data_IF_436377784034
#
_entry.id   IF_436377784034
#
_cell.length_a   1.000
_cell.length_b   1.000
_cell.length_c   1.000
_cell.angle_alpha   90.00
_cell.angle_beta   90.00
_cell.angle_gamma   90.00
#
_symmetry.space_group_name_H-M   'P 1'
#
loop_
_entity.id
_entity.type
_entity.pdbx_description
1 polymer ?
#
# COMPACT_ATOMS: atom_id res chain seq x y z
N UNK A 1 -26.16 12.17 25.52
CA UNK A 1 -27.32 10.48 26.53
C UNK A 1 -26.72 9.89 26.46
N UNK A 2 -25.94 9.63 28.08
CA UNK A 2 -25.37 8.26 28.14
C UNK A 2 -26.14 6.52 27.53
N UNK A 3 -25.71 6.13 27.57
CA UNK A 3 -25.53 4.75 26.97
C UNK A 3 -26.75 4.05 28.39
N UNK A 4 -27.57 2.92 28.45
CA UNK A 4 -28.22 2.06 29.59
C UNK A 4 -27.39 1.02 29.09
N UNK A 5 -27.39 0.34 30.90
CA UNK A 5 -26.58 -0.92 30.70
C UNK A 5 -26.53 -1.39 29.84
N UNK A 6 -28.31 -2.21 29.81
CA UNK A 6 -28.55 -3.02 29.09
C UNK A 6 -28.03 -2.77 27.71
N UNK A 7 -28.28 -1.53 26.78
CA UNK A 7 -27.45 -0.64 25.50
C UNK A 7 -25.41 -1.23 25.85
N UNK A 8 -25.29 -0.85 26.41
CA UNK A 8 -23.44 -1.00 26.91
C UNK A 8 -23.58 -2.61 26.82
N UNK A 9 -24.23 -3.41 27.13
CA UNK A 9 -24.59 -5.26 26.99
C UNK A 9 -24.22 -5.45 26.03
N UNK A 10 -25.68 -5.35 25.20
CA UNK A 10 -25.67 -5.14 23.56
C UNK A 10 -24.45 -4.64 22.50
N UNK A 11 -24.25 -3.69 22.89
CA UNK A 11 -22.96 -3.36 21.86
C UNK A 11 -21.81 -4.29 22.36
N UNK A 12 -21.68 -4.45 23.87
CA UNK A 12 -20.56 -5.56 24.07
C UNK A 12 -20.74 -6.99 23.35
N UNK A 13 -21.73 -7.41 23.46
CA UNK A 13 -22.42 -8.94 22.52
C UNK A 13 -21.81 -8.77 21.31
N UNK A 14 -22.80 -7.50 20.39
CA UNK A 14 -22.00 -7.51 19.14
C UNK A 14 -20.49 -6.75 18.88
N UNK A 15 -20.00 -6.15 19.28
CA UNK A 15 -18.46 -6.27 19.31
C UNK A 15 -17.84 -7.83 19.18
N UNK A 16 -18.41 -8.33 20.25
CA UNK A 16 -17.59 -9.80 20.20
C UNK A 16 -17.80 -10.61 19.22
N UNK A 17 -19.07 -10.81 18.53
CA UNK A 17 -19.41 -11.02 17.23
C UNK A 17 -19.15 -10.82 16.31
N UNK A 18 -18.90 -9.22 15.85
CA UNK A 18 -17.97 -9.01 15.08
C UNK A 18 -16.84 -9.35 15.48
N UNK A 19 -15.97 -9.24 16.01
CA UNK A 19 -14.45 -9.87 16.12
C UNK A 19 -14.48 -11.33 15.87
N UNK A 20 -15.35 -11.88 16.31
CA UNK A 20 -15.78 -13.50 16.07
C UNK A 20 -16.05 -13.80 14.33
N UNK A 21 -16.60 -13.11 13.83
CA UNK A 21 -16.76 -13.21 12.63
C UNK A 21 -15.92 -12.23 11.88
N UNK A 22 -15.12 -11.40 11.87
CA UNK A 22 -13.57 -10.67 11.32
C UNK A 22 -12.88 -11.57 10.62
N UNK A 23 -12.30 -11.33 9.18
CA UNK A 23 -11.39 -12.02 8.63
C UNK A 23 -10.31 -11.72 8.96
N UNK A 24 -9.54 -12.21 9.92
CA UNK A 24 -8.14 -12.26 9.87
C UNK A 24 -7.01 -12.34 9.24
N UNK A 25 -7.30 -13.41 8.61
CA UNK A 25 -6.46 -14.12 7.82
C UNK A 25 -6.10 -13.11 6.49
N UNK A 26 -7.00 -11.76 6.32
CA UNK A 26 -6.93 -10.45 5.36
C UNK A 26 -6.27 -9.36 5.99
N UNK A 27 -6.68 -9.27 7.69
CA UNK A 27 -5.81 -8.31 8.49
C UNK A 27 -4.17 -8.77 8.05
N UNK A 28 -4.13 -10.41 8.77
CA UNK A 28 -2.45 -11.37 8.35
C UNK A 28 -2.05 -10.50 7.17
N UNK A 29 -2.49 -10.46 6.26
CA UNK A 29 -1.88 -10.70 4.65
C UNK A 29 -1.52 -9.34 4.60
N UNK A 30 -2.39 -8.23 4.93
CA UNK A 30 -2.24 -6.75 4.97
C UNK A 30 -1.25 -6.35 5.98
N UNK A 31 -1.35 -6.83 7.11
CA UNK A 31 -0.19 -6.97 7.67
C UNK A 31 1.34 -7.31 7.47
N UNK A 32 1.48 -8.57 6.70
CA UNK A 32 2.98 -8.98 6.08
C UNK A 32 3.24 -7.81 4.58
N UNK A 33 2.19 -7.65 4.48
CA UNK A 33 2.35 -6.10 3.07
C UNK A 33 3.19 -5.31 3.92
N UNK A 34 2.24 -4.56 4.57
CA UNK A 34 2.80 -3.15 5.28
C UNK A 34 4.38 -3.79 5.47
N UNK A 35 4.53 -4.50 6.71
CA UNK A 35 6.40 -4.62 7.36
C UNK A 35 7.28 -4.83 6.29
N UNK A 36 6.36 -5.56 5.21
CA UNK A 36 7.43 -5.67 3.92
C UNK A 36 8.00 -4.60 2.84
N UNK A 37 6.92 -3.78 3.43
CA UNK A 37 6.94 -2.37 2.80
C UNK A 37 7.89 -1.43 3.70
N UNK A 38 7.28 -1.24 5.08
CA UNK A 38 8.12 -0.98 6.00
C UNK A 38 9.83 -1.28 5.95
N UNK A 39 10.36 -2.33 5.36
CA UNK A 39 11.78 -2.97 5.48
C UNK A 39 12.00 -2.40 4.24
N UNK A 40 11.56 -2.17 3.47
CA UNK A 40 11.87 -1.72 1.85
C UNK A 40 12.64 -0.34 2.06
N UNK A 41 11.83 0.16 2.50
CA UNK A 41 11.34 1.94 2.76
C UNK A 41 12.72 2.42 3.98
N UNK A 42 12.88 1.67 4.84
CA UNK A 42 14.03 1.66 5.77
C UNK A 42 15.49 1.41 4.93
N UNK A 43 15.62 0.22 4.35
CA UNK A 43 16.68 -0.29 3.88
C UNK A 43 17.33 0.87 2.26
N UNK A 44 16.15 1.48 2.03
CA UNK A 44 16.34 2.40 1.11
C UNK A 44 16.61 4.02 1.25
N UNK A 45 16.19 4.07 2.70
CA UNK A 45 16.43 5.49 3.48
C UNK A 45 17.98 5.38 3.96
N UNK A 46 18.40 3.78 4.10
CA UNK A 46 20.03 3.78 5.08
C UNK A 46 21.26 3.61 3.75
N UNK A 47 20.27 3.31 2.39
CA UNK A 47 21.34 3.05 1.54
C UNK A 47 21.37 4.07 0.59
N UNK A 48 20.43 4.96 0.75
CA UNK A 48 20.11 6.55 -0.24
C UNK A 48 20.36 7.96 0.42
N UNK A 49 19.38 7.75 1.38
CA UNK A 49 18.95 9.03 2.42
C UNK A 49 20.30 9.71 3.48
N UNK A 50 20.42 8.32 4.05
CA UNK A 50 21.77 8.61 4.75
C UNK A 50 23.30 8.56 4.37
N UNK A 51 23.17 7.80 3.44
CA UNK A 51 24.55 7.00 2.37
C UNK A 51 25.74 8.64 3.12
N UNK A 52 25.21 9.40 2.63
CA UNK A 52 26.62 10.39 2.39
C UNK A 52 27.48 11.05 3.94
N UNK A 53 26.19 11.13 4.59
CA UNK A 53 25.79 11.38 6.29
C UNK A 53 26.96 9.88 6.86
N UNK A 54 26.84 8.70 6.48
CA UNK A 54 27.59 7.57 6.93
C UNK A 54 28.88 7.11 6.34
N UNK A 55 28.67 7.39 5.19
CA UNK A 55 30.08 7.53 4.54
C UNK A 55 31.34 8.54 5.39
N UNK A 56 31.08 10.33 4.93
CA UNK A 56 31.68 11.42 5.52
C UNK A 56 31.97 10.75 7.17
N UNK A 57 31.02 10.14 7.85
CA UNK A 57 30.94 10.31 9.63
C UNK A 57 32.73 9.69 9.42
N UNK A 58 33.12 8.51 8.52
CA UNK A 58 34.19 7.66 8.97
C UNK A 58 34.07 6.70 9.71
N UNK A 59 32.39 6.07 10.25
CA UNK A 59 32.22 5.19 11.00
C UNK A 59 31.70 3.90 10.81
N UNK A 60 33.26 2.99 10.49
CA UNK A 60 32.41 1.50 10.01
C UNK A 60 31.53 0.92 10.16
N UNK A 61 30.72 1.01 11.26
CA UNK A 61 29.49 0.57 11.59
C UNK A 61 28.36 0.76 10.65
N UNK A 62 28.12 2.28 10.64
CA UNK A 62 27.55 3.17 9.30
C UNK A 62 27.40 2.96 7.90
N UNK A 63 28.96 2.77 8.01
CA UNK A 63 29.36 2.32 6.36
C UNK A 63 29.07 0.85 6.18
N UNK A 64 29.52 -0.32 7.07
CA UNK A 64 28.69 -1.15 6.72
C UNK A 64 27.25 -1.68 6.94
N UNK A 65 26.51 -0.80 6.96
CA UNK A 65 25.08 -0.70 7.63
C UNK A 65 24.57 -0.41 6.30
N UNK A 66 25.46 1.09 5.59
CA UNK A 66 24.77 1.35 4.46
C UNK A 66 25.02 0.51 3.02
N UNK A 67 26.11 -0.24 3.10
CA UNK A 67 26.48 -1.38 2.41
C UNK A 67 25.79 -2.45 2.05
N UNK A 68 25.37 -3.05 3.54
CA UNK A 68 24.27 -4.05 3.63
C UNK A 68 22.68 -3.43 2.66
N UNK A 69 22.58 -2.57 3.14
CA UNK A 69 21.25 -2.02 2.85
C UNK A 69 21.15 -1.79 0.81
N UNK A 70 22.28 -0.84 0.57
CA UNK A 70 22.46 -1.07 -1.04
C UNK A 70 22.76 -2.35 -1.95
N UNK A 71 23.29 -3.02 -0.74
CA UNK A 71 23.20 -5.23 -1.17
C UNK A 71 21.89 -5.61 -1.38
N UNK A 72 20.96 -5.02 -0.25
CA UNK A 72 19.98 -5.49 -0.26
C UNK A 72 18.81 -4.87 -1.48
N UNK A 73 19.10 -3.60 -1.64
CA UNK A 73 18.47 -2.75 -2.06
C UNK A 73 18.64 -3.71 -3.71
N UNK A 74 19.73 -3.36 -4.57
CA UNK A 74 19.92 -4.24 -5.88
C UNK A 74 20.10 -5.49 -5.91
N UNK A 75 19.67 -6.71 -4.89
CA UNK A 75 19.78 -7.94 -4.72
C UNK A 75 18.71 -8.30 -4.69
N UNK A 76 18.76 -10.14 -5.41
CA UNK A 76 17.79 -10.73 -6.09
C UNK A 76 16.57 -10.77 -5.10
N UNK A 77 16.87 -10.68 -3.36
CA UNK A 77 15.89 -11.08 -2.78
C UNK A 77 14.90 -9.34 -2.77
N UNK A 78 15.32 -8.53 -3.05
CA UNK A 78 14.53 -7.42 -3.33
C UNK A 78 13.62 -7.82 -4.52
N UNK A 79 14.35 -7.76 -5.67
CA UNK A 79 14.00 -7.77 -7.21
C UNK A 79 12.89 -8.98 -7.02
N UNK A 80 12.77 -10.07 -7.06
CA UNK A 80 11.70 -10.83 -6.48
C UNK A 80 10.55 -10.59 -5.81
N UNK A 81 11.23 -10.39 -4.42
CA UNK A 81 10.23 -10.18 -2.91
C UNK A 81 8.98 -8.49 -3.42
N UNK A 82 9.76 -7.24 -3.80
CA UNK A 82 9.31 -6.35 -4.20
C UNK A 82 7.81 -6.43 -5.11
N UNK A 83 7.76 -6.76 -6.30
CA UNK A 83 6.34 -7.13 -6.65
C UNK A 83 5.18 -8.00 -5.90
N UNK A 84 6.21 -9.00 -5.33
CA UNK A 84 5.38 -9.88 -4.58
C UNK A 84 4.48 -9.58 -3.32
N UNK A 85 5.01 -8.36 -2.86
CA UNK A 85 4.37 -7.65 -1.58
C UNK A 85 3.75 -6.82 -1.90
N UNK A 86 3.59 -5.55 -3.05
CA UNK A 86 3.09 -4.94 -3.71
C UNK A 86 1.57 -5.39 -4.69
N UNK A 87 1.66 -6.82 -5.06
CA UNK A 87 0.88 -7.56 -5.43
C UNK A 87 -0.08 -7.92 -4.49
N UNK A 88 0.56 -8.62 -3.25
CA UNK A 88 -0.43 -8.93 -2.06
C UNK A 88 -0.89 -7.26 -1.52
N UNK A 89 -0.24 -6.19 -1.64
CA UNK A 89 -1.37 -4.91 -1.13
C UNK A 89 -2.22 -4.60 -2.06
N UNK A 90 -2.28 -4.84 -2.98
CA UNK A 90 -3.06 -3.94 -4.05
C UNK A 90 -4.15 -5.07 -4.19
N UNK A 91 -4.08 -6.70 -4.31
CA UNK A 91 -5.05 -7.71 -4.20
C UNK A 91 -5.61 -7.62 -2.80
N UNK A 92 -5.19 -7.43 -1.65
CA UNK A 92 -6.05 -7.42 -0.26
C UNK A 92 -7.09 -6.19 -0.03
N UNK A 93 -6.36 -5.41 -0.76
CA UNK A 93 -7.41 -3.97 -0.86
C UNK A 93 -8.21 -4.41 -1.40
N UNK A 94 -8.70 -4.83 -2.93
CA UNK A 94 -9.18 -5.22 -3.47
C UNK A 94 -10.30 -6.82 -2.97
N UNK A 95 -9.86 -7.27 -2.02
CA UNK A 95 -10.48 -8.12 -1.61
C UNK A 95 -11.44 -7.57 -0.83
N UNK A 96 -11.04 -6.30 0.29
CA UNK A 96 -11.50 -5.74 1.04
C UNK A 96 -13.00 -4.36 0.42
N UNK A 97 -13.00 -4.74 -0.76
CA UNK A 97 -14.23 -4.28 -1.54
C UNK A 97 -15.63 -4.37 -0.76
N UNK A 98 -15.66 -5.38 -0.61
CA UNK A 98 -16.55 -6.21 -0.27
C UNK A 98 -17.25 -6.35 1.26
N UNK A 99 -16.38 -5.85 1.84
CA UNK A 99 -16.11 -5.69 3.70
C UNK A 99 -16.30 -4.18 3.64
N UNK A 100 -16.33 -3.07 2.96
CA UNK A 100 -17.06 -2.17 3.11
C UNK A 100 -18.11 -1.57 3.21
N UNK A 101 -18.53 -0.36 3.64
CA UNK A 101 -20.17 -0.11 3.49
C UNK A 101 -20.65 0.57 2.38
N UNK A 102 -19.21 2.07 2.23
CA UNK A 102 -19.13 2.03 1.37
C UNK A 102 -17.62 2.83 0.24
N UNK A 103 -17.18 2.16 -0.51
CA UNK A 103 -16.00 1.97 -1.25
C UNK A 103 -16.00 3.43 -2.01
N UNK A 104 -16.70 3.70 -2.33
CA UNK A 104 -16.58 5.46 -2.83
C UNK A 104 -16.14 6.48 -2.29
N UNK A 105 -16.81 6.08 -0.39
CA UNK A 105 -16.27 7.45 0.30
C UNK A 105 -14.90 7.04 0.72
N UNK A 106 -14.67 5.89 0.88
CA UNK A 106 -13.34 5.30 1.19
C UNK A 106 -12.27 5.79 0.52
N UNK A 107 -12.43 5.19 -0.48
CA UNK A 107 -11.54 5.81 -2.18
C UNK A 107 -11.41 7.38 -1.80
N UNK A 108 -12.32 8.19 -1.81
CA UNK A 108 -11.93 9.93 -1.79
C UNK A 108 -11.42 10.10 -0.03
N UNK A 109 -11.89 9.54 0.93
CA UNK A 109 -11.03 9.55 2.06
C UNK A 109 -9.39 9.34 1.85
N UNK A 110 -8.88 8.16 1.17
CA UNK A 110 -7.45 7.65 0.89
C UNK A 110 -6.89 8.27 0.27
N UNK A 111 -7.93 9.39 -0.89
CA UNK A 111 -7.57 10.30 -2.06
C UNK A 111 -6.86 11.68 -0.71
N UNK A 112 -7.73 11.96 -0.07
CA UNK A 112 -7.73 13.18 0.52
C UNK A 112 -6.66 12.99 1.34
N UNK A 113 -6.17 12.16 1.90
CA UNK A 113 -5.36 11.56 2.77
C UNK A 113 -3.61 11.50 1.65
N UNK A 114 -3.67 10.80 0.81
CA UNK A 114 -2.83 10.97 -0.50
C UNK A 114 -2.48 12.55 -0.78
N UNK A 115 -3.14 13.20 -1.14
CA UNK A 115 -2.91 14.52 -1.44
C UNK A 115 -3.03 15.80 -0.36
N UNK A 116 -3.23 15.10 0.89
CA UNK A 116 -2.25 15.59 2.29
C UNK A 116 -0.98 15.81 2.29
N UNK A 117 -0.50 13.97 1.77
CA UNK A 117 0.90 14.15 2.25
C UNK A 117 1.47 14.39 0.77
N UNK A 118 1.40 14.63 -0.47
CA UNK A 118 1.96 15.56 -1.40
C UNK A 118 1.70 16.90 -1.14
N UNK A 119 1.10 17.70 -0.26
CA UNK A 119 1.05 19.13 0.16
C UNK A 119 2.00 19.17 1.14
N UNK A 120 2.25 17.84 2.00
CA UNK A 120 3.24 17.79 3.05
C UNK A 120 4.36 18.26 2.99
N UNK A 121 4.83 16.41 1.78
CA UNK A 121 5.83 16.71 0.95
C UNK A 121 6.77 17.82 0.87
N UNK A 122 5.76 18.87 -0.67
CA UNK A 122 5.97 19.51 -1.55
C UNK A 122 6.72 20.74 -0.78
N UNK A 123 5.76 20.88 0.69
CA UNK A 123 6.12 21.89 1.72
C UNK A 123 7.58 21.64 2.31
N UNK A 124 7.76 20.60 2.62
CA UNK A 124 9.21 20.01 3.71
C UNK A 124 10.53 20.08 2.76
N UNK A 125 10.20 19.95 0.85
CA UNK A 125 10.41 20.09 0.20
C UNK A 125 11.76 22.18 0.07
N UNK A 126 10.31 22.45 0.18
CA UNK A 126 11.10 24.15 0.29
C UNK A 126 11.26 24.67 1.70
N UNK A 127 10.84 23.99 2.32
CA UNK A 127 11.08 24.10 3.63
C UNK A 127 12.89 24.12 3.62
N UNK A 128 13.22 22.99 3.57
CA UNK A 128 14.18 22.32 3.88
C UNK A 128 15.31 22.34 2.84
N UNK A 129 14.99 22.67 1.78
CA UNK A 129 15.79 23.22 0.64
C UNK A 129 16.51 22.29 -0.36
N UNK A 130 15.56 21.61 -0.51
CA UNK A 130 16.00 19.91 -1.23
C UNK A 130 15.37 19.48 -1.79
N UNK A 131 15.70 18.93 -3.16
CA UNK A 131 14.92 17.83 -3.90
C UNK A 131 14.44 16.70 -3.31
N UNK A 132 13.57 16.04 -4.04
CA UNK A 132 12.94 14.34 -4.35
C UNK A 132 12.37 14.07 -2.92
N UNK A 133 12.03 14.89 -2.28
CA UNK A 133 11.17 14.85 -0.96
C UNK A 133 9.69 14.83 -1.53
N UNK A 134 9.25 15.69 -2.91
CA UNK A 134 8.04 15.68 -3.30
C UNK A 134 7.58 14.40 -3.77
N UNK A 135 6.34 14.13 -2.78
CA UNK A 135 5.55 12.92 -3.28
C UNK A 135 4.51 13.32 -3.85
N UNK A 136 4.10 12.83 -5.65
CA UNK A 136 3.22 12.72 -6.66
C UNK A 136 2.73 11.55 -7.43
N UNK A 137 1.36 10.71 -7.46
CA UNK A 137 1.25 9.58 -7.84
C UNK A 137 1.98 8.71 -6.99
N UNK A 138 2.18 8.69 -5.69
CA UNK A 138 2.80 7.59 -5.02
C UNK A 138 1.60 7.02 -4.34
N UNK A 139 1.99 5.60 -4.06
CA UNK A 139 1.39 4.21 -3.72
C UNK A 139 -0.34 4.54 -3.32
N UNK A 140 -0.30 5.70 -2.47
CA UNK A 140 -1.50 5.97 -1.48
C UNK A 140 -2.92 7.09 -2.83
N UNK A 141 -2.01 7.01 -3.72
CA UNK A 141 -2.57 8.59 -4.69
C UNK A 141 -3.52 6.67 -5.47
N UNK A 142 -2.43 6.10 -6.19
CA UNK A 142 -2.96 4.56 -6.94
C UNK A 142 -3.71 3.81 -5.80
N UNK A 143 -3.40 3.49 -4.71
CA UNK A 143 -4.62 2.67 -4.62
C UNK A 143 -5.85 3.55 -4.04
N UNK A 144 -5.93 4.72 -4.01
CA UNK A 144 -7.22 5.78 -3.83
C UNK A 144 -7.96 5.57 -5.33
N UNK A 145 -7.13 5.72 -6.05
CA UNK A 145 -8.26 5.92 -7.45
C UNK A 145 -8.36 4.72 -7.54
N UNK A 146 -7.53 3.31 -7.24
CA UNK A 146 -8.08 1.65 -7.66
C UNK A 146 -9.48 1.76 -6.78
N UNK A 147 -9.50 2.12 -5.53
CA UNK A 147 -10.66 1.86 -4.84
C UNK A 147 -12.22 2.40 -4.69
N UNK A 148 -11.91 3.99 -5.61
CA UNK A 148 -12.71 4.72 -6.25
C UNK A 148 -13.04 4.13 -7.57
N UNK A 149 -12.71 3.30 -8.58
CA UNK A 149 -12.37 2.92 -9.52
C UNK A 149 -13.82 2.06 -9.12
N UNK A 150 -13.56 1.15 -8.95
CA UNK A 150 -13.67 -0.56 -8.14
C UNK A 150 -15.16 -0.34 -7.46
N UNK A 151 -14.74 0.86 -6.58
CA UNK A 151 -16.10 1.29 -5.47
C UNK A 151 -17.33 1.47 -6.25
N UNK A 152 -16.83 2.44 -7.24
CA UNK A 152 -17.89 3.06 -8.34
C UNK A 152 -18.31 1.89 -9.70
N UNK A 153 -17.73 1.20 -9.79
CA UNK A 153 -18.48 -0.61 -10.47
C UNK A 153 -19.11 -1.41 -9.44
N UNK A 154 -18.70 -1.35 -8.39
CA UNK A 154 -19.29 -2.35 -7.22
C UNK A 154 -20.70 -1.65 -7.12
N UNK A 155 -20.66 -0.36 -7.05
CA UNK A 155 -22.24 0.16 -6.51
C UNK A 155 -22.82 -0.10 -7.89
N UNK A 156 -22.51 0.37 -9.13
CA UNK A 156 -23.44 0.11 -9.89
C UNK A 156 -23.59 -1.10 -10.40
N UNK A 157 -22.72 -2.45 -10.07
CA UNK A 157 -23.36 -3.57 -9.77
C UNK A 157 -24.04 -3.98 -9.21
N UNK A 158 -24.56 -3.42 -7.71
CA UNK A 158 -25.19 -3.27 -6.68
C UNK A 158 -26.46 -2.92 -7.33
N UNK A 159 -26.76 -2.64 -7.82
CA UNK A 159 -27.98 -1.50 -8.54
C UNK A 159 -28.53 -2.29 -9.54
N UNK A 160 -27.79 -2.59 -10.23
CA UNK A 160 -28.06 -3.57 -11.63
C UNK A 160 -28.45 -5.00 -11.38
N UNK A 161 -27.27 -5.74 -10.09
CA UNK A 161 -27.83 -7.41 -10.05
C UNK A 161 -28.48 -7.08 -8.20
N UNK A 162 -29.40 -6.21 -8.29
CA UNK A 162 -30.18 -5.95 -6.68
C UNK A 162 -31.36 -7.30 -6.62
N UNK A 163 -31.22 -8.12 -5.69
CA UNK A 163 -31.82 -9.09 -5.29
C UNK A 163 -31.73 -10.67 -6.35
N UNK A 164 -30.81 -10.42 -7.14
CA UNK A 164 -30.67 -11.36 -7.73
C UNK A 164 -29.61 -12.35 -6.95
N UNK A 165 -29.46 -13.73 -7.20
CA UNK A 165 -28.78 -15.00 -6.99
C UNK A 165 -28.01 -15.32 -7.37
N UNK A 166 -27.82 -15.00 -8.72
CA UNK A 166 -26.39 -15.23 -9.22
C UNK A 166 -25.72 -13.62 -9.68
N UNK A 167 -25.86 -12.31 -8.41
CA UNK A 167 -25.15 -11.59 -9.03
C UNK A 167 -23.48 -11.73 -8.15
N UNK A 168 -23.41 -12.81 -7.12
CA UNK A 168 -21.97 -13.01 -6.87
C UNK A 168 -21.29 -13.21 -8.22
N UNK A 169 -21.65 -14.29 -8.83
CA UNK A 169 -21.05 -15.00 -10.07
C UNK A 169 -20.93 -13.94 -11.19
N UNK A 170 -21.95 -12.90 -11.69
CA UNK A 170 -21.51 -11.80 -12.25
C UNK A 170 -20.68 -11.01 -11.94
N UNK A 171 -20.25 -10.86 -10.56
CA UNK A 171 -19.71 -9.99 -10.14
C UNK A 171 -18.12 -10.23 -10.24
N UNK A 172 -17.83 -11.54 -9.62
CA UNK A 172 -16.74 -12.26 -9.88
C UNK A 172 -16.44 -12.40 -11.37
N UNK A 173 -17.12 -12.54 -12.55
CA UNK A 173 -16.87 -12.30 -13.63
C UNK A 173 -16.22 -11.62 -14.26
N UNK A 174 -16.99 -10.58 -14.20
CA UNK A 174 -16.56 -8.74 -14.55
C UNK A 174 -15.26 -8.40 -13.60
N UNK A 175 -14.77 -8.67 -12.63
CA UNK A 175 -13.89 -8.21 -12.18
C UNK A 175 -13.00 -9.16 -12.31
N UNK A 176 -13.25 -10.41 -13.12
CA UNK A 176 -11.82 -11.38 -13.59
C UNK A 176 -11.76 -10.84 -14.74
N UNK A 177 -12.53 -10.62 -15.71
CA UNK A 177 -12.41 -9.82 -17.28
C UNK A 177 -12.00 -8.86 -17.34
N UNK A 178 -12.31 -7.74 -15.97
CA UNK A 178 -11.50 -6.27 -16.27
C UNK A 178 -10.16 -6.43 -15.41
N UNK A 179 -9.68 -7.32 -14.68
CA UNK A 179 -8.25 -7.80 -14.28
C UNK A 179 -7.54 -8.38 -15.44
N UNK A 180 -8.51 -9.19 -16.34
CA UNK A 180 -7.66 -9.85 -17.56
C UNK A 180 -7.35 -8.83 -18.76
N UNK A 181 -7.84 -7.57 -18.71
CA UNK A 181 -8.29 -6.38 -19.72
C UNK A 181 -7.27 -5.83 -19.36
N UNK A 182 -6.82 -5.26 -18.10
CA UNK A 182 -5.84 -4.45 -17.57
C UNK A 182 -4.75 -4.88 -17.56
N UNK A 183 -4.03 -6.05 -17.17
CA UNK A 183 -3.25 -6.77 -17.58
C UNK A 183 -2.68 -6.75 -18.71
N UNK A 184 -3.27 -6.96 -19.37
CA UNK A 184 -3.05 -7.29 -21.06
C UNK A 184 -2.84 -5.80 -21.64
N UNK A 185 -3.10 -4.76 -21.38
CA UNK A 185 -3.16 -3.26 -21.99
C UNK A 185 -1.77 -3.08 -21.44
N UNK A 186 -1.32 -3.64 -19.74
CA UNK A 186 -0.02 -3.33 -18.80
C UNK A 186 1.14 -4.31 -19.71
N UNK A 187 1.11 -5.24 -19.90
CA UNK A 187 1.59 -6.41 -20.55
C UNK A 187 2.00 -5.50 -22.22
N UNK A 188 1.26 -4.78 -23.24
CA UNK A 188 1.87 -4.00 -24.48
C UNK A 188 2.31 -2.39 -23.93
N UNK A 189 1.85 -2.40 -23.26
CA UNK A 189 2.04 -0.39 -23.17
C UNK A 189 3.15 -0.33 -21.50
N UNK A 190 3.41 -1.05 -21.23
CA UNK A 190 4.13 -0.62 -19.48
C UNK A 190 5.48 -1.75 -19.42
N UNK A 191 6.51 -1.20 -18.30
CA UNK A 191 7.65 -1.84 -18.46
C UNK A 191 7.44 -2.92 -16.85
N UNK A 192 8.40 -4.17 -17.54
CA UNK A 192 8.14 -5.13 -16.02
C UNK A 192 8.07 -4.80 -14.61
N UNK A 193 7.49 -5.45 -13.76
CA UNK A 193 7.82 -4.72 -12.60
C UNK A 193 9.39 -5.59 -11.84
N UNK A 194 10.08 -6.48 -12.53
CA UNK A 194 10.81 -7.29 -12.20
C UNK A 194 12.27 -6.74 -12.85
N UNK A 195 12.44 -5.30 -12.37
CA UNK A 195 13.40 -4.49 -12.65
C UNK A 195 14.05 -4.07 -11.31
N UNK A 196 15.67 -3.82 -11.72
CA UNK A 196 17.11 -3.86 -10.50
C UNK A 196 16.91 -2.10 -10.63
N UNK A 197 16.62 -1.41 -11.18
CA UNK A 197 16.58 -0.10 -11.57
C UNK A 197 15.14 0.28 -12.27
N UNK A 198 15.05 1.43 -12.07
CA UNK A 198 13.67 2.35 -12.69
C UNK A 198 13.99 2.75 -13.90
N UNK A 199 13.91 2.23 -14.65
CA UNK A 199 14.08 2.10 -16.52
C UNK A 199 12.48 2.60 -16.76
N UNK A 200 11.55 4.23 -17.24
CA UNK A 200 11.13 3.37 -17.70
C UNK A 200 11.02 4.45 -19.25
N UNK A 201 9.94 3.99 -20.33
CA UNK A 201 9.70 4.68 -21.20
C UNK A 201 9.63 5.90 -20.51
N UNK A 202 10.33 6.98 -22.21
CA UNK A 202 9.56 8.17 -22.05
C UNK A 202 8.37 8.50 -22.84
N UNK A 203 7.04 9.38 -23.00
CA UNK A 203 5.64 8.89 -23.67
C UNK A 203 6.12 10.38 -23.78
N UNK A 204 5.31 10.59 -24.87
CA UNK A 204 5.04 11.94 -26.01
C UNK A 204 3.95 12.92 -25.39
N UNK A 205 2.96 11.71 -23.85
CA UNK A 205 1.62 12.83 -23.45
C UNK A 205 1.99 12.40 -21.92
N UNK A 206 2.18 13.31 -21.46
CA UNK A 206 2.20 13.70 -19.74
C UNK A 206 0.81 12.93 -19.08
N UNK A 207 0.11 12.85 -19.78
CA UNK A 207 -1.43 12.36 -18.89
C UNK A 207 -1.30 10.97 -19.19
N UNK A 208 -0.10 10.15 -19.68
CA UNK A 208 0.20 8.24 -20.09
C UNK A 208 0.96 8.22 -18.86
N UNK A 209 1.35 8.63 -17.65
CA UNK A 209 2.20 8.63 -16.45
C UNK A 209 1.28 8.56 -15.80
N UNK A 210 -0.33 9.00 -15.80
CA UNK A 210 -1.06 8.24 -14.51
C UNK A 210 -1.28 6.91 -14.73
N UNK A 211 -1.35 6.19 -15.78
CA UNK A 211 -1.68 5.00 -16.64
C UNK A 211 -0.70 3.97 -16.66
N UNK A 212 0.31 4.35 -16.91
CA UNK A 212 1.08 3.55 -17.14
C UNK A 212 2.96 4.18 -16.99
N UNK A 213 3.88 3.68 -16.35
CA UNK A 213 5.17 4.11 -16.04
C UNK A 213 6.00 4.43 -17.11
N UNK A 214 6.07 6.43 -16.90
CA UNK A 214 6.78 7.39 -17.49
C UNK A 214 7.80 7.56 -17.04
N UNK A 215 8.69 8.17 -17.76
CA UNK A 215 10.72 9.00 -17.31
C UNK A 215 10.03 10.62 -16.88
N UNK A 216 8.99 11.07 -17.50
CA UNK A 216 8.42 12.22 -17.51
C UNK A 216 7.57 12.51 -16.00
N UNK A 217 7.19 11.62 -15.45
CA UNK A 217 6.86 11.55 -13.99
C UNK A 217 7.86 10.88 -12.74
N UNK A 218 8.61 9.60 -13.01
CA UNK A 218 9.37 8.97 -12.20
C UNK A 218 10.46 10.42 -11.62
N UNK A 219 10.91 10.96 -12.77
CA UNK A 219 12.27 12.44 -12.81
C UNK A 219 11.21 13.39 -11.73
N UNK A 220 9.89 13.58 -11.16
CA UNK A 220 9.57 14.43 -10.16
C UNK A 220 8.76 13.82 -9.12
N UNK A 221 9.04 12.59 -9.11
CA UNK A 221 8.13 11.99 -7.70
C UNK A 221 8.90 10.88 -7.02
N UNK A 222 9.56 10.26 -5.98
CA UNK A 222 10.39 9.53 -5.43
C UNK A 222 9.22 8.29 -4.92
N UNK A 223 8.05 8.20 -4.88
CA UNK A 223 7.53 6.90 -4.66
C UNK A 223 6.13 7.55 -6.27
N UNK A 224 6.53 7.01 -7.12
CA UNK A 224 5.81 6.54 -8.48
C UNK A 224 4.68 5.36 -8.42
N UNK A 225 3.59 5.50 -8.49
CA UNK A 225 2.56 4.25 -9.03
C UNK A 225 1.70 4.47 -9.56
N UNK A 226 1.74 4.19 -11.33
CA UNK A 226 0.70 4.42 -12.74
C UNK A 226 -0.28 3.44 -12.14
N UNK A 227 -1.86 3.60 -12.75
CA UNK A 227 -2.81 3.11 -12.48
C UNK A 227 -2.62 1.77 -12.91
N UNK A 228 -1.32 1.12 -13.98
CA UNK A 228 -1.34 -0.19 -14.46
C UNK A 228 0.00 -0.72 -13.99
N UNK A 229 0.10 -2.11 -13.26
CA UNK A 229 -0.27 -3.19 -13.17
C UNK A 229 -1.78 -2.75 -12.05
N UNK A 230 -1.26 -2.01 -11.16
CA UNK A 230 -1.68 -2.38 -10.18
C UNK A 230 -3.48 -2.80 -9.85
N UNK A 231 -4.35 -1.83 -10.65
CA UNK A 231 -5.38 -1.79 -10.86
C UNK A 231 -5.82 -3.18 -11.36
N UNK A 232 -5.05 -4.07 -12.16
CA UNK A 232 -5.60 -5.25 -12.39
C UNK A 232 -4.98 -6.30 -10.91
N UNK A 233 -4.45 -5.85 -10.17
CA UNK A 233 -4.03 -6.87 -9.24
C UNK A 233 -4.86 -6.36 -8.12
N UNK A 234 -5.59 -5.16 -7.73
CA UNK A 234 -6.85 -4.84 -7.19
C UNK A 234 -8.54 -6.00 -7.83
N UNK A 235 -8.40 -5.81 -8.75
CA UNK A 235 -9.36 -6.59 -9.16
C UNK A 235 -9.73 -7.64 -9.48
N UNK A 236 -8.10 -8.70 -9.45
CA UNK A 236 -8.14 -9.87 -9.37
C UNK A 236 -8.40 -10.13 -7.70
N UNK A 237 -8.22 -9.51 -6.87
CA UNK A 237 -8.78 -9.58 -5.17
C UNK A 237 -10.20 -9.09 -5.11
N UNK A 238 -10.89 -7.92 -6.28
CA UNK A 238 -12.12 -7.88 -5.82
C UNK A 238 -13.26 -9.26 -6.78
N UNK A 239 -12.45 -9.69 -7.40
CA UNK A 239 -12.97 -10.44 -8.18
C UNK A 239 -13.17 -12.46 -7.17
N UNK A 240 -11.79 -12.38 -6.48
CA UNK A 240 -11.65 -13.61 -5.44
C UNK A 240 -12.42 -13.54 -4.64
N UNK A 241 -13.11 -12.19 -3.78
CA UNK A 241 -13.68 -11.56 -2.74
C UNK A 241 -14.81 -12.02 -3.03
N UNK A 242 -15.61 -11.77 -4.14
CA UNK A 242 -17.07 -12.71 -4.64
C UNK A 242 -17.28 -14.34 -4.45
N UNK A 243 -16.56 -14.98 -4.18
CA UNK A 243 -16.25 -16.55 -4.43
C UNK A 243 -16.21 -16.69 -2.98
N UNK A 244 -14.99 -16.36 -2.25
CA UNK A 244 -14.24 -16.60 -0.97
C UNK A 244 -15.27 -15.66 0.14
N UNK A 245 -15.55 -14.58 -0.13
CA UNK A 245 -15.94 -13.78 1.08
C UNK A 245 -17.10 -13.22 0.57
N UNK A 246 -17.60 -14.07 -0.22
CA UNK A 246 -19.43 -13.45 0.14
C UNK A 246 -20.47 -13.62 1.07
N UNK A 247 -19.42 -14.70 1.90
CA UNK A 247 -20.44 -14.09 3.53
C UNK A 247 -19.65 -13.43 4.45
N UNK A 248 -18.81 -12.63 3.66
CA UNK A 248 -18.34 -11.41 4.90
C UNK A 248 -17.58 -11.89 6.04
N UNK A 249 -17.36 -13.34 6.20
CA UNK A 249 -16.94 -14.19 7.30
C UNK A 249 -15.25 -14.98 7.05
N UNK A 250 -14.40 -15.13 8.05
CA UNK A 250 -13.25 -15.67 7.92
C UNK A 250 -13.85 -16.94 7.29
N UNK A 251 -12.33 -17.45 7.03
CA UNK A 251 -12.40 -18.93 5.99
C UNK A 251 -11.81 -19.65 6.86
N UNK A 252 -11.24 -19.07 8.05
CA UNK A 252 -10.39 -20.30 9.10
C UNK A 252 -11.07 -20.10 10.23
N UNK A 253 -12.24 -19.99 10.66
CA UNK A 253 -12.56 -19.81 11.75
C UNK A 253 -12.44 -20.28 13.13
N UNK A 254 -11.65 -21.71 12.88
CA UNK A 254 -11.20 -22.37 14.11
C UNK A 254 -9.92 -21.87 14.72
N UNK A 255 -9.13 -21.35 13.94
CA UNK A 255 -7.42 -20.60 14.15
C UNK A 255 -7.58 -20.19 15.11
N UNK A 256 -6.43 -20.31 15.81
CA UNK A 256 -6.25 -19.81 16.97
C UNK A 256 -5.81 -18.16 16.07
N UNK A 257 -6.42 -16.88 16.31
CA UNK A 257 -5.89 -15.97 15.81
C UNK A 257 -4.81 -15.06 16.69
N UNK A 258 -4.46 -15.46 17.43
CA UNK A 258 -3.60 -14.94 18.74
C UNK A 258 -2.37 -15.02 18.16
N UNK A 259 -1.97 -16.26 17.68
CA UNK A 259 -0.45 -16.71 16.99
C UNK A 259 -0.22 -16.06 16.02
N UNK A 260 -1.62 -15.10 14.82
CA UNK A 260 -1.11 -13.94 14.11
C UNK A 260 -1.33 -12.95 14.57
N UNK A 261 -1.53 -12.61 15.89
CA UNK A 261 -0.78 -11.64 16.21
C UNK A 261 -0.35 -10.26 15.92
N UNK A 262 1.20 -10.32 15.68
CA UNK A 262 2.33 -9.74 14.55
C UNK A 262 1.88 -9.48 13.60
N UNK A 263 0.84 -10.23 12.25
CA UNK A 263 0.18 -9.67 11.32
C UNK A 263 -0.56 -9.06 11.08
N UNK A 264 -1.76 -9.40 11.89
CA UNK A 264 -3.21 -9.14 12.40
C UNK A 264 -2.93 -7.53 12.91
N UNK A 265 -2.23 -7.36 13.95
CA UNK A 265 -2.15 -5.85 14.56
C UNK A 265 -1.55 -4.68 13.46
N UNK A 266 -0.52 -5.05 12.55
CA UNK A 266 0.07 -3.85 11.36
C UNK A 266 -1.36 -4.29 10.67
N UNK A 267 -1.89 -5.04 10.01
CA UNK A 267 -2.68 -5.24 8.77
C UNK A 267 -3.75 -4.21 9.29
N UNK A 268 -4.20 -4.18 10.71
CA UNK A 268 -5.59 -3.36 10.96
C UNK A 268 -5.45 -1.69 10.91
N UNK A 269 -3.82 -1.51 11.11
CA UNK A 269 -3.65 0.03 11.46
C UNK A 269 -2.82 0.14 10.33
N UNK A 270 -2.87 -0.53 9.30
CA UNK A 270 -1.71 -0.32 8.16
C UNK A 270 -1.84 1.12 7.45
N UNK A 271 -2.69 2.12 7.68
CA UNK A 271 -2.32 3.20 6.84
C UNK A 271 -1.92 4.20 8.05
N UNK A 272 -2.21 4.19 9.35
CA UNK A 272 -1.60 4.87 10.35
C UNK A 272 0.07 4.40 10.30
N UNK A 273 0.40 3.37 10.46
CA UNK A 273 1.56 2.94 10.60
C UNK A 273 2.61 3.29 9.19
N UNK A 274 2.14 3.06 7.97
CA UNK A 274 2.42 3.49 6.44
C UNK A 274 2.37 4.95 6.63
N UNK A 275 1.79 5.66 7.39
CA UNK A 275 2.23 7.39 7.38
C UNK A 275 3.38 8.06 8.20
N UNK A 276 3.10 7.19 9.48
CA UNK A 276 4.28 7.55 10.26
C UNK A 276 5.74 6.93 10.20
N UNK A 277 5.69 5.50 9.58
CA UNK A 277 7.10 5.17 9.20
C UNK A 277 8.17 5.60 8.32
N UNK A 278 7.86 6.69 7.68
CA UNK A 278 8.93 7.18 7.12
C UNK A 278 9.13 8.64 8.17
N UNK A 279 8.78 8.98 8.88
CA UNK A 279 8.92 10.10 9.86
C UNK A 279 9.93 9.18 11.13
N UNK A 280 9.54 8.12 11.52
CA UNK A 280 10.20 7.03 12.80
C UNK A 280 11.79 6.93 11.81
N UNK A 281 11.44 6.47 10.72
CA UNK A 281 13.05 5.84 10.10
C UNK A 281 13.77 6.89 9.99
N UNK A 282 13.69 8.07 9.65
CA UNK A 282 14.36 9.57 9.62
C UNK A 282 14.58 9.80 11.25
N UNK A 283 13.85 9.77 12.14
CA UNK A 283 13.96 10.06 13.22
C UNK A 283 15.15 8.94 13.47
N UNK A 284 15.04 7.97 13.61
CA UNK A 284 15.80 6.54 14.41
C UNK A 284 16.96 6.37 13.62
N UNK A 285 17.29 6.72 12.25
CA UNK A 285 18.81 6.77 11.33
C UNK A 285 19.37 7.73 11.99
N UNK A 286 18.92 9.40 12.18
CA UNK A 286 19.15 10.26 12.25
C UNK A 286 19.81 10.88 14.54
N UNK A 287 18.85 10.00 15.04
CA UNK A 287 19.23 9.46 16.33
C UNK A 287 20.49 8.40 16.57
N UNK A 288 21.04 7.73 15.57
CA UNK A 288 21.69 6.54 15.53
C UNK A 288 22.88 7.74 15.09
N UNK A 289 22.86 8.48 13.71
CA UNK A 289 24.03 8.91 13.27
C UNK A 289 24.10 10.14 14.45
N UNK A 290 23.55 10.77 15.08
CA UNK A 290 24.10 11.80 16.16
C UNK A 290 24.84 10.93 17.12
N UNK A 291 23.97 9.57 17.69
CA UNK A 291 24.75 8.98 18.75
C UNK A 291 26.52 8.69 18.47
N UNK A 292 26.55 8.51 17.22
CA UNK A 292 28.01 7.64 16.66
C UNK A 292 28.73 8.51 16.16
N UNK A 293 28.42 9.72 15.72
CA UNK A 293 29.30 10.66 14.58
C UNK A 293 29.06 12.11 15.74
N UNK A 294 27.95 12.22 16.44
CA UNK A 294 28.02 13.83 16.94
C UNK A 294 27.05 14.81 15.78
N UNK A 295 26.78 14.29 14.80
CA UNK A 295 25.90 14.98 13.79
C UNK A 295 24.67 14.40 13.42
N UNK A 296 23.77 15.35 13.24
CA UNK A 296 22.27 14.74 13.20
C UNK A 296 22.69 14.98 11.30
N UNK A 297 22.92 14.70 10.79
CA UNK A 297 23.13 14.48 9.20
C UNK A 297 22.01 13.61 8.69
N UNK A 298 20.87 14.66 8.01
CA UNK A 298 20.01 13.50 7.01
C UNK A 298 19.85 15.00 5.84
N UNK A 299 20.72 14.10 4.56
CA UNK A 299 21.34 14.82 3.11
C UNK A 299 22.61 14.83 3.49
#
# INVERSE_FOLDING_TARGET
MNLTDEQKAMKRQQRKEKIKNRAWEVDALRGLAILLVLWDHFMFDAAFVFETTFIDSGNQALINFTDFASSYYYGDLRLYARPIFIFIFFFVSGICIIFSRNNIIRGIKLLAVAYTVTLLTYLAEIVFQTTGLFILMGVLHCLGFCILIGGTIDALLNLILKDKSYAKWVKFAIYGVLAIVILVINHFYNTTLFQTSDIFTSHNNDASGFFVFSNNWAGLTNDYFPLLPFLGFFFIGASVAQVLYSKKKSLFPNVNQKIFAPLTVPGRYSLIIYLLAQIVFFFVLGMVSLALTGTLGFM
#
